data_IF_668077323390
#
_entry.id   IF_668077323390
#
_cell.length_a   1.000
_cell.length_b   1.000
_cell.length_c   1.000
_cell.angle_alpha   90.00
_cell.angle_beta   90.00
_cell.angle_gamma   90.00
#
_symmetry.space_group_name_H-M   'P 1'
#
loop_
_entity.id
_entity.type
_entity.pdbx_description
1 polymer ?
#
# COMPACT_ATOMS: atom_id res chain seq x y z
N UNK A 1 -35.69 -12.66 -11.75
CA UNK A 1 -34.87 -12.04 -12.51
C UNK A 1 -33.89 -13.18 -12.44
N UNK A 2 -32.91 -13.75 -13.03
CA UNK A 2 -31.81 -14.46 -12.92
C UNK A 2 -30.35 -12.85 -12.11
N UNK A 3 -30.67 -12.93 -11.28
CA UNK A 3 -29.50 -11.70 -10.89
C UNK A 3 -28.25 -11.78 -11.42
N UNK A 4 -27.89 -10.79 -11.95
CA UNK A 4 -26.55 -10.85 -12.41
C UNK A 4 -25.72 -9.99 -11.35
N UNK A 5 -24.49 -10.60 -11.13
CA UNK A 5 -23.67 -9.56 -10.39
C UNK A 5 -23.54 -8.53 -11.07
N UNK A 6 -23.35 -7.66 -10.30
CA UNK A 6 -22.78 -6.42 -10.71
C UNK A 6 -23.58 -5.80 -12.15
N UNK A 7 -25.01 -5.82 -12.09
CA UNK A 7 -25.88 -5.44 -13.52
C UNK A 7 -25.13 -3.94 -13.87
N UNK A 8 -25.38 -3.21 -13.02
CA UNK A 8 -24.87 -2.07 -13.53
C UNK A 8 -23.59 -1.61 -14.23
N UNK A 9 -22.96 -2.41 -14.01
CA UNK A 9 -21.29 -2.18 -14.21
C UNK A 9 -21.22 -2.69 -15.42
N UNK A 10 -22.14 -4.04 -15.41
CA UNK A 10 -21.79 -4.65 -16.95
C UNK A 10 -22.46 -3.92 -18.24
N UNK A 11 -23.77 -3.06 -18.20
CA UNK A 11 -24.40 -1.86 -19.06
C UNK A 11 -23.15 -0.93 -18.64
N UNK A 12 -22.80 -0.43 -18.31
CA UNK A 12 -21.91 0.56 -18.46
C UNK A 12 -20.54 -0.28 -19.22
N UNK A 13 -20.23 -1.10 -18.91
CA UNK A 13 -18.92 -1.68 -19.48
C UNK A 13 -19.84 -2.36 -21.34
N UNK A 14 -21.02 -2.42 -21.14
CA UNK A 14 -21.53 -2.55 -22.48
C UNK A 14 -21.48 -1.32 -23.80
N UNK A 15 -21.47 -0.28 -22.86
CA UNK A 15 -21.85 1.01 -23.66
C UNK A 15 -20.45 1.46 -23.60
N UNK A 16 -19.86 1.44 -22.96
CA UNK A 16 -18.27 1.86 -23.27
C UNK A 16 -17.85 0.85 -24.34
N UNK A 17 -17.82 -0.55 -24.65
CA UNK A 17 -17.71 -1.57 -25.57
C UNK A 17 -17.94 -1.14 -26.91
N UNK A 18 -19.74 -0.48 -27.27
CA UNK A 18 -20.20 -0.01 -28.50
C UNK A 18 -19.96 1.02 -28.78
N UNK A 19 -19.17 1.81 -27.96
CA UNK A 19 -18.54 3.56 -28.36
C UNK A 19 -17.06 3.10 -28.40
N UNK A 20 -16.24 2.23 -27.69
CA UNK A 20 -14.46 2.22 -28.33
C UNK A 20 -14.38 1.07 -29.10
N UNK A 21 -15.44 0.43 -29.66
CA UNK A 21 -15.60 -0.77 -30.69
C UNK A 21 -15.33 0.28 -32.41
N UNK A 22 -16.52 1.53 -32.29
CA UNK A 22 -16.13 1.98 -33.13
C UNK A 22 -14.83 3.10 -34.07
N UNK A 23 -14.17 3.60 -32.66
CA UNK A 23 -13.23 4.13 -32.83
C UNK A 23 -12.08 2.99 -33.06
N UNK A 24 -11.74 2.58 -31.84
CA UNK A 24 -10.62 1.23 -31.67
C UNK A 24 -10.91 0.12 -31.44
N UNK A 25 -11.24 -0.75 -32.10
CA UNK A 25 -11.96 -2.01 -32.44
C UNK A 25 -10.73 -2.79 -32.42
N UNK A 26 -9.55 -3.03 -33.14
CA UNK A 26 -8.03 -4.10 -32.60
C UNK A 26 -7.96 -4.07 -31.28
N UNK A 27 -8.28 -2.80 -30.31
CA UNK A 27 -8.03 -2.91 -28.83
C UNK A 27 -8.90 -3.65 -27.95
N UNK A 28 -10.18 -3.46 -28.73
CA UNK A 28 -11.66 -3.83 -27.68
C UNK A 28 -11.79 -5.11 -28.39
N UNK A 29 -11.71 -5.67 -29.59
CA UNK A 29 -12.77 -6.58 -29.94
C UNK A 29 -12.31 -8.09 -28.96
N UNK A 30 -11.32 -7.81 -28.32
CA UNK A 30 -11.02 -9.08 -27.76
C UNK A 30 -12.00 -9.23 -25.83
N UNK A 31 -12.41 -7.99 -25.78
CA UNK A 31 -13.32 -7.65 -24.36
C UNK A 31 -14.76 -8.29 -24.90
N UNK A 32 -15.28 -8.88 -26.13
CA UNK A 32 -16.31 -9.01 -26.33
C UNK A 32 -16.49 -10.41 -25.58
N UNK A 33 -17.91 -10.71 -25.43
CA UNK A 33 -18.53 -11.87 -24.01
C UNK A 33 -18.02 -13.00 -25.10
N UNK A 34 -18.64 -13.29 -26.29
CA UNK A 34 -18.53 -14.38 -27.40
C UNK A 34 -16.90 -14.48 -27.81
N UNK A 35 -15.93 -13.45 -27.66
CA UNK A 35 -14.40 -13.68 -27.84
C UNK A 35 -13.74 -15.18 -27.40
N UNK A 36 -13.28 -15.75 -28.24
CA UNK A 36 -12.52 -16.93 -27.70
C UNK A 36 -11.10 -16.68 -26.76
N UNK A 37 -10.88 -15.45 -26.81
CA UNK A 37 -9.86 -15.23 -25.79
C UNK A 37 -10.45 -14.45 -24.60
N UNK A 38 -11.82 -13.64 -24.55
CA UNK A 38 -12.31 -13.18 -23.08
C UNK A 38 -12.98 -14.42 -22.59
N UNK A 39 -13.56 -15.67 -23.44
CA UNK A 39 -14.01 -16.56 -23.06
C UNK A 39 -13.11 -17.81 -22.27
N UNK A 40 -11.87 -17.84 -22.74
CA UNK A 40 -10.63 -18.52 -21.98
C UNK A 40 -9.98 -18.02 -21.29
N UNK A 41 -9.92 -16.69 -21.17
CA UNK A 41 -9.62 -16.11 -19.53
C UNK A 41 -10.71 -15.72 -18.49
N UNK A 42 -11.79 -15.70 -18.82
CA UNK A 42 -12.83 -15.92 -17.91
C UNK A 42 -12.81 -17.09 -17.43
N UNK A 43 -12.93 -18.22 -17.83
CA UNK A 43 -12.54 -19.67 -17.65
C UNK A 43 -11.51 -20.30 -16.55
N UNK A 44 -10.11 -19.28 -17.12
CA UNK A 44 -9.18 -19.59 -16.36
C UNK A 44 -9.40 -18.74 -15.12
N UNK A 45 -9.82 -17.54 -15.09
CA UNK A 45 -10.25 -17.04 -13.81
C UNK A 45 -11.00 -17.51 -13.01
N UNK A 46 -12.07 -17.96 -13.04
CA UNK A 46 -13.11 -19.03 -12.76
C UNK A 46 -12.28 -20.31 -11.92
N UNK A 47 -12.03 -20.62 -12.94
CA UNK A 47 -11.18 -22.35 -12.56
C UNK A 47 -9.62 -21.67 -11.41
N UNK A 48 -9.14 -20.91 -11.40
CA UNK A 48 -7.77 -20.67 -10.44
C UNK A 48 -8.83 -19.60 -9.02
N UNK A 49 -9.69 -18.95 -9.11
CA UNK A 49 -9.95 -18.36 -8.19
C UNK A 49 -10.90 -19.99 -7.36
N UNK A 50 -11.81 -20.83 -7.70
CA UNK A 50 -12.26 -21.93 -7.35
C UNK A 50 -11.09 -23.03 -6.86
N UNK A 51 -10.04 -23.24 -7.51
CA UNK A 51 -8.86 -23.99 -6.46
C UNK A 51 -8.24 -23.03 -5.24
N UNK A 52 -8.11 -21.83 -5.62
CA UNK A 52 -7.68 -20.46 -4.31
C UNK A 52 -8.30 -20.94 -3.19
N UNK A 53 -9.67 -20.76 -3.94
CA UNK A 53 -10.65 -21.05 -2.54
C UNK A 53 -10.85 -22.54 -1.90
N UNK A 54 -10.73 -23.11 -2.69
CA UNK A 54 -10.64 -25.10 -1.71
C UNK A 54 -9.44 -24.60 -1.13
N UNK A 55 -8.03 -24.34 -1.09
CA UNK A 55 -7.01 -24.07 -0.52
C UNK A 55 -7.43 -23.60 0.98
N UNK A 56 -7.75 -22.35 0.75
CA UNK A 56 -8.38 -21.16 1.93
C UNK A 56 -9.58 -22.36 2.76
N UNK A 57 -10.07 -22.41 2.29
CA UNK A 57 -10.86 -23.69 3.12
C UNK A 57 -10.32 -24.87 3.60
N UNK A 58 -9.56 -25.14 2.72
CA UNK A 58 -8.97 -26.83 4.17
C UNK A 58 -7.88 -26.06 4.77
N UNK A 59 -6.91 -25.06 4.31
CA UNK A 59 -5.73 -24.40 5.10
C UNK A 59 -6.00 -23.47 6.03
N UNK A 60 -7.13 -22.61 5.52
CA UNK A 60 -6.82 -21.27 6.31
C UNK A 60 -8.49 -20.86 6.95
N UNK A 61 -9.17 -21.88 6.45
CA UNK A 61 -10.79 -21.12 7.22
C UNK A 61 -11.33 -21.45 8.30
N UNK A 62 -10.36 -22.22 9.28
CA UNK A 62 -10.47 -22.65 10.08
C UNK A 62 -10.06 -21.76 11.28
N UNK A 63 -8.94 -21.10 10.75
CA UNK A 63 -7.99 -20.12 11.46
C UNK A 63 -8.58 -18.96 12.01
N UNK A 64 -8.53 -18.64 13.49
CA UNK A 64 -8.71 -17.80 13.94
C UNK A 64 -7.88 -16.05 13.43
N UNK A 65 -7.94 -15.34 13.13
CA UNK A 65 -6.35 -14.11 12.95
C UNK A 65 -6.51 -14.05 14.89
N UNK A 66 -5.14 -13.90 14.87
CA UNK A 66 -4.03 -13.30 15.83
C UNK A 66 -4.61 -12.11 16.24
N UNK A 67 -4.22 -11.17 16.89
CA UNK A 67 -4.53 -9.78 17.43
C UNK A 67 -3.07 -9.46 16.68
N UNK A 68 -3.10 -8.27 15.79
CA UNK A 68 -1.71 -7.61 14.66
C UNK A 68 -2.02 -5.90 14.97
N UNK A 69 -0.55 -6.15 14.98
CA UNK A 69 0.05 -4.44 15.24
C UNK A 69 -0.90 -3.73 14.03
N UNK A 70 -1.16 -2.73 13.71
CA UNK A 70 -1.52 -1.34 12.15
C UNK A 70 -0.57 -1.95 11.55
N UNK A 71 1.18 -1.88 11.79
CA UNK A 71 2.13 -2.15 10.90
C UNK A 71 2.82 -3.24 11.40
N UNK A 72 2.95 -4.25 10.67
CA UNK A 72 3.86 -5.39 10.79
C UNK A 72 4.72 -5.65 9.87
N UNK A 73 6.47 -5.38 9.88
CA UNK A 73 7.12 -5.92 8.96
C UNK A 73 6.79 -7.34 8.85
N UNK A 74 6.43 -8.30 7.90
CA UNK A 74 6.87 -9.70 7.79
C UNK A 74 7.88 -10.48 7.29
N UNK A 75 9.19 -9.58 6.46
CA UNK A 75 9.63 -9.92 5.47
C UNK A 75 11.09 -8.95 5.42
N UNK A 76 12.04 -8.72 5.46
CA UNK A 76 13.14 -7.65 4.41
C UNK A 76 14.10 -8.53 4.58
N UNK A 77 15.24 -8.35 3.40
CA UNK A 77 16.17 -8.70 2.80
C UNK A 77 17.38 -8.78 3.47
N UNK A 78 17.40 -10.00 4.14
CA UNK A 78 19.19 -10.09 5.03
C UNK A 78 20.18 -9.74 4.48
N UNK A 79 20.43 -9.93 3.00
CA UNK A 79 21.44 -8.99 2.17
C UNK A 79 21.71 -7.99 1.84
N UNK A 80 20.79 -7.08 2.62
CA UNK A 80 19.90 -6.05 2.18
C UNK A 80 21.24 -4.73 1.88
N UNK A 81 22.25 -4.67 2.88
CA UNK A 81 23.74 -3.83 2.66
C UNK A 81 24.56 -4.18 1.73
N UNK A 82 24.66 -5.55 1.69
CA UNK A 82 25.66 -6.40 0.02
C UNK A 82 24.69 -5.50 -0.93
N UNK A 83 23.78 -5.87 -1.30
CA UNK A 83 22.91 -5.78 -2.54
C UNK A 83 22.99 -4.60 -2.64
N UNK A 84 22.98 -3.33 -1.87
CA UNK A 84 22.84 -2.35 -1.84
C UNK A 84 24.18 -1.51 -2.10
N UNK A 85 25.34 -1.99 -1.88
CA UNK A 85 26.47 -1.42 -1.69
C UNK A 85 27.32 -2.09 -3.22
N UNK A 86 26.82 -3.71 -3.35
CA UNK A 86 27.38 -3.74 -4.97
C UNK A 86 26.81 -3.37 -6.15
N UNK A 87 25.39 -2.70 -5.71
CA UNK A 87 24.75 -1.66 -6.80
C UNK A 87 25.43 -0.51 -6.70
N UNK A 88 25.62 0.40 -5.83
CA UNK A 88 26.31 1.40 -5.42
C UNK A 88 27.54 1.40 -6.47
N UNK A 89 28.76 0.30 -6.61
CA UNK A 89 29.76 0.35 -6.86
C UNK A 89 29.59 -0.06 -8.40
N UNK A 90 28.45 -0.82 -8.94
CA UNK A 90 28.56 -1.70 -9.91
C UNK A 90 28.64 -0.36 -11.23
N UNK A 91 28.18 0.74 -11.56
CA UNK A 91 28.17 1.32 -12.22
C UNK A 91 29.83 2.47 -12.47
N UNK A 92 30.69 1.65 -11.71
CA UNK A 92 31.87 2.75 -11.35
C UNK A 92 32.86 1.53 -11.75
N UNK A 93 32.35 0.08 -12.09
CA UNK A 93 33.22 -0.74 -12.41
C UNK A 93 33.05 -1.84 -13.38
N UNK A 94 34.27 -2.20 -13.99
CA UNK A 94 34.16 -3.59 -15.30
C UNK A 94 33.79 -4.83 -14.86
N UNK A 95 33.76 -4.88 -13.39
CA UNK A 95 32.99 -6.42 -12.91
C UNK A 95 31.82 -6.73 -12.90
N UNK A 96 31.49 -8.41 -13.07
CA UNK A 96 30.22 -8.42 -13.15
C UNK A 96 29.58 -8.21 -11.46
N UNK A 97 28.16 -8.12 -11.34
CA UNK A 97 27.08 -7.55 -9.98
C UNK A 97 27.63 -8.82 -9.01
N UNK A 98 27.77 -10.22 -9.68
CA UNK A 98 28.65 -11.32 -8.72
C UNK A 98 29.98 -11.09 -8.24
N UNK A 99 30.82 -10.79 -9.04
CA UNK A 99 32.21 -10.52 -8.70
C UNK A 99 31.68 -9.41 -7.59
N UNK A 100 31.40 -8.41 -7.56
CA UNK A 100 31.12 -7.12 -6.71
C UNK A 100 30.37 -7.52 -5.47
N UNK A 101 29.77 -8.13 -5.53
CA UNK A 101 28.61 -8.85 -4.32
C UNK A 101 29.29 -9.81 -3.35
N UNK A 102 30.43 -10.78 -3.57
CA UNK A 102 31.75 -11.44 -3.52
C UNK A 102 32.59 -10.69 -2.64
N UNK A 103 33.15 -9.52 -3.64
CA UNK A 103 33.99 -8.91 -3.13
C UNK A 103 33.75 -7.61 -1.93
N UNK A 104 32.16 -7.53 -1.80
CA UNK A 104 31.45 -6.60 -0.85
C UNK A 104 31.73 -7.59 0.37
N UNK A 105 30.76 -8.40 0.30
CA UNK A 105 30.56 -9.74 1.17
C UNK A 105 31.74 -10.27 2.67
N UNK A 106 33.22 -9.97 1.41
CA UNK A 106 34.40 -9.81 2.07
C UNK A 106 34.73 -8.52 2.89
N UNK A 107 34.15 -7.27 2.61
CA UNK A 107 34.63 -6.27 2.57
C UNK A 107 34.57 -6.10 4.58
N UNK A 108 35.67 -5.71 5.59
CA UNK A 108 34.88 -5.32 6.69
C UNK A 108 34.13 -4.58 7.47
N UNK A 109 32.82 -4.69 8.03
CA UNK A 109 31.58 -3.95 8.30
C UNK A 109 31.88 -2.79 8.49
N UNK A 110 33.20 -2.22 9.29
CA UNK A 110 33.51 -0.61 8.85
C UNK A 110 33.24 -0.04 8.11
N UNK A 111 33.96 -0.71 7.03
CA UNK A 111 33.93 -0.30 5.49
C UNK A 111 32.72 0.22 5.02
N UNK A 112 31.87 -1.57 4.85
CA UNK A 112 30.34 -1.19 4.66
C UNK A 112 29.57 -0.07 5.54
N UNK A 113 29.95 0.19 6.52
CA UNK A 113 29.23 1.45 7.15
C UNK A 113 29.46 2.49 6.81
N UNK A 114 30.84 3.07 6.32
CA UNK A 114 31.55 4.05 6.36
C UNK A 114 30.82 4.17 4.56
N UNK A 115 30.79 3.57 3.77
CA UNK A 115 30.42 3.93 2.56
C UNK A 115 28.57 4.44 2.75
N UNK A 116 27.76 3.96 3.41
CA UNK A 116 26.21 3.92 3.61
C UNK A 116 26.64 5.49 4.56
N UNK A 117 26.87 5.50 5.42
CA UNK A 117 27.11 6.57 5.93
C UNK A 117 27.36 7.97 5.29
N UNK A 118 28.30 8.11 4.47
CA UNK A 118 29.15 8.79 3.38
C UNK A 118 28.06 9.62 2.37
N UNK A 119 27.36 8.15 1.68
CA UNK A 119 26.32 8.58 0.63
C UNK A 119 24.85 9.25 1.54
N UNK A 120 24.66 8.72 2.72
CA UNK A 120 23.42 9.33 3.17
C UNK A 120 24.26 10.78 3.21
N UNK A 121 25.19 11.23 4.27
CA UNK A 121 25.70 12.15 4.49
C UNK A 121 25.17 13.38 3.26
N UNK A 122 25.39 13.00 2.00
CA UNK A 122 25.32 13.98 1.10
C UNK A 122 24.51 14.34 0.91
N UNK A 123 23.13 13.39 0.87
CA UNK A 123 21.59 13.88 1.14
C UNK A 123 21.13 15.05 2.14
N UNK A 124 21.17 16.34 1.56
CA UNK A 124 21.32 17.26 2.44
C UNK A 124 19.56 17.63 2.22
N UNK A 125 19.18 17.50 1.17
CA UNK A 125 17.19 17.91 1.45
C UNK A 125 16.72 16.94 0.57
N UNK A 126 15.23 16.78 0.95
CA UNK A 126 14.34 15.83 0.32
C UNK A 126 14.32 15.32 -1.67
N UNK A 127 14.98 16.82 -2.63
CA UNK A 127 14.84 16.44 -3.85
C UNK A 127 16.13 15.66 -4.19
N UNK A 128 17.78 16.26 -3.25
CA UNK A 128 18.53 14.90 -3.57
C UNK A 128 18.16 13.18 -3.45
N UNK A 129 17.37 12.62 -4.76
CA UNK A 129 17.05 11.48 -4.92
C UNK A 129 17.66 10.37 -4.65
N UNK A 130 17.53 9.43 -4.06
CA UNK A 130 18.03 7.79 -4.12
C UNK A 130 18.18 7.44 -5.28
N UNK A 131 20.20 6.51 -4.80
CA UNK A 131 20.25 6.36 -6.67
C UNK A 131 19.23 5.07 -7.01
N UNK A 132 19.48 4.64 -7.88
CA UNK A 132 18.67 3.08 -8.13
C UNK A 132 19.32 2.03 -7.43
N UNK A 133 20.36 1.85 -7.01
CA UNK A 133 20.79 0.88 -6.22
C UNK A 133 20.09 0.83 -4.67
N UNK A 134 19.28 1.55 -4.53
CA UNK A 134 18.41 1.31 -3.22
C UNK A 134 17.10 0.89 -3.71
N UNK A 135 17.15 0.13 -5.09
CA UNK A 135 15.94 -0.81 -5.55
C UNK A 135 15.70 -2.12 -5.04
N UNK A 136 17.70 -2.82 -5.08
CA UNK A 136 17.90 -3.81 -4.61
C UNK A 136 17.27 -4.21 -3.35
N UNK A 137 17.66 -3.94 -1.91
CA UNK A 137 16.58 -4.24 -0.52
C UNK A 137 15.26 -4.02 -0.41
N UNK A 138 14.26 -4.86 -0.21
CA UNK A 138 12.89 -5.02 0.25
C UNK A 138 12.60 -5.39 1.40
N UNK A 139 11.23 -4.84 0.96
CA UNK A 139 10.63 -5.13 2.78
C UNK A 139 9.44 -5.40 2.54
N UNK A 140 8.76 -6.19 3.17
CA UNK A 140 6.98 -6.68 2.85
C UNK A 140 6.50 -6.31 4.41
N UNK A 141 5.81 -5.90 4.25
CA UNK A 141 4.89 -5.28 5.59
C UNK A 141 3.41 -5.60 5.44
N UNK A 142 2.78 -6.53 6.56
CA UNK A 142 1.32 -6.66 6.57
C UNK A 142 0.78 -5.07 7.00
N UNK A 143 -0.54 -4.62 7.07
CA UNK A 143 -0.87 -3.28 7.34
C UNK A 143 -2.68 -3.31 7.47
N UNK A 144 -2.86 -3.27 8.50
CA UNK A 144 -3.99 -2.90 8.71
C UNK A 144 -4.76 -1.65 9.35
N UNK A 145 -5.05 -0.62 8.57
CA UNK A 145 -5.61 0.67 8.51
C UNK A 145 -6.91 1.01 8.08
N UNK A 146 -7.52 2.10 8.16
CA UNK A 146 -8.38 2.77 7.85
C UNK A 146 -8.57 2.65 6.44
N UNK A 147 -9.66 2.37 5.74
CA UNK A 147 -9.73 2.27 3.87
C UNK A 147 -10.02 3.43 3.15
N UNK A 148 -9.96 4.70 3.65
CA UNK A 148 -9.56 5.55 3.24
C UNK A 148 -7.90 6.35 3.29
N UNK A 149 -6.81 6.11 4.48
CA UNK A 149 -5.86 5.69 4.32
C UNK A 149 -5.67 4.85 3.35
N UNK A 150 -5.74 3.57 2.62
CA UNK A 150 -5.75 2.27 1.35
C UNK A 150 -5.65 3.12 0.65
N UNK A 151 -7.06 4.18 0.19
CA UNK A 151 -6.91 4.70 -0.87
C UNK A 151 -5.76 5.34 -1.45
N UNK A 152 -5.62 6.48 -0.17
CA UNK A 152 -4.71 6.98 -0.76
C UNK A 152 -3.28 6.47 -0.94
N UNK A 153 -2.64 5.44 -0.20
CA UNK A 153 -1.38 4.84 -0.30
C UNK A 153 -1.39 4.03 -1.68
N UNK A 154 -2.61 3.40 -1.62
CA UNK A 154 -2.12 2.53 -2.87
C UNK A 154 -2.19 3.45 -4.26
N UNK A 155 -2.00 4.65 -4.29
CA UNK A 155 -1.25 5.54 -5.49
C UNK A 155 0.00 5.30 -5.51
N UNK A 156 0.87 5.08 -4.69
CA UNK A 156 2.53 4.48 -4.86
C UNK A 156 2.27 2.98 -5.40
N UNK A 157 3.19 3.25 -7.18
CA UNK A 157 3.33 2.46 -7.74
C UNK A 157 4.17 1.39 -7.97
N UNK A 158 5.42 1.78 -7.63
CA UNK A 158 6.67 1.30 -7.08
C UNK A 158 6.64 0.29 -6.05
N UNK A 159 5.50 -0.30 -6.21
CA UNK A 159 5.96 -1.78 -4.90
C UNK A 159 4.40 -2.55 -5.40
N UNK A 160 4.22 -4.27 -4.98
CA UNK A 160 3.51 -4.63 -5.07
C UNK A 160 2.62 -4.70 -3.43
N UNK A 161 1.19 -4.78 -3.91
CA UNK A 161 0.32 -4.78 -2.96
C UNK A 161 -1.07 -5.70 -3.46
N UNK A 162 -1.53 -5.99 -2.48
CA UNK A 162 -3.21 -6.75 -2.17
C UNK A 162 -3.78 -6.49 -1.07
N UNK A 163 -4.83 -6.72 -1.29
CA UNK A 163 -5.82 -5.98 0.30
C UNK A 163 -6.75 -7.59 -0.08
N UNK A 164 -6.86 -7.90 1.10
CA UNK A 164 -8.01 -8.45 1.54
C UNK A 164 -9.54 -8.03 1.23
N UNK A 165 -10.87 -8.99 0.84
CA UNK A 165 -11.68 -7.81 0.78
C UNK A 165 -12.57 -7.10 1.78
N UNK A 166 -12.89 -5.69 2.05
CA UNK A 166 -13.31 -4.72 2.30
C UNK A 166 -14.76 -5.26 3.51
N UNK A 167 -14.74 -5.31 4.37
CA UNK A 167 -15.56 -5.64 5.51
C UNK A 167 -15.67 -4.51 6.50
N UNK A 168 -16.57 -5.33 7.78
CA UNK A 168 -17.12 -4.11 9.15
C UNK A 168 -16.44 -4.59 9.84
N UNK A 169 -15.84 -5.99 9.66
CA UNK A 169 -14.84 -6.89 11.36
C UNK A 169 -13.90 -6.29 11.23
N UNK A 170 -13.17 -5.48 10.72
CA UNK A 170 -11.79 -5.04 11.50
C UNK A 170 -12.05 -3.77 12.29
N UNK A 171 -13.10 -3.90 12.54
CA UNK A 171 -13.66 -2.28 13.36
C UNK A 171 -13.14 -0.94 12.43
N UNK A 172 -13.54 0.37 13.13
CA UNK A 172 -13.39 1.65 12.48
C UNK A 172 -12.65 2.57 13.46
N UNK A 173 -12.42 3.43 12.78
CA UNK A 173 -11.43 4.24 13.67
C UNK A 173 -12.32 5.84 13.78
N UNK A 174 -12.29 6.32 14.94
CA UNK A 174 -13.67 7.89 15.19
C UNK A 174 -12.59 9.02 15.36
N UNK A 175 -12.39 9.98 14.62
CA UNK A 175 -11.44 10.64 14.54
C UNK A 175 -12.39 11.84 16.11
N UNK A 176 -10.62 11.86 16.35
CA UNK A 176 -11.43 12.71 17.62
C UNK A 176 -12.33 13.91 17.55
N UNK A 177 -12.14 14.29 16.67
CA UNK A 177 -12.89 15.82 16.46
C UNK A 177 -14.21 15.73 15.94
N UNK A 178 -14.88 14.11 15.92
CA UNK A 178 -16.00 13.60 15.94
C UNK A 178 -16.52 13.95 17.33
N UNK A 179 -15.97 13.51 18.15
CA UNK A 179 -15.87 12.86 19.32
C UNK A 179 -16.16 14.90 20.14
N UNK A 180 -15.72 15.39 20.03
CA UNK A 180 -15.35 16.73 20.41
C UNK A 180 -16.57 17.51 19.93
N UNK A 181 -16.89 17.49 18.52
CA UNK A 181 -18.43 17.90 18.45
C UNK A 181 -19.57 17.38 18.67
N UNK A 182 -19.17 16.62 19.64
CA UNK A 182 -20.84 16.11 20.33
C UNK A 182 -21.78 14.90 19.61
N UNK A 183 -20.73 14.81 18.47
CA UNK A 183 -21.32 13.93 17.38
C UNK A 183 -20.94 12.14 17.53
N UNK A 184 -20.32 11.50 18.42
CA UNK A 184 -19.75 10.52 18.60
C UNK A 184 -21.16 9.43 18.30
N UNK A 185 -22.36 9.92 19.01
CA UNK A 185 -23.30 8.98 19.30
C UNK A 185 -24.06 8.41 17.99
N UNK A 186 -24.35 9.98 17.03
CA UNK A 186 -25.00 9.25 15.90
C UNK A 186 -23.73 8.64 14.58
N UNK A 187 -22.53 8.88 15.23
CA UNK A 187 -21.25 8.10 14.16
C UNK A 187 -21.47 7.31 14.29
N UNK A 188 -21.25 6.57 15.59
CA UNK A 188 -20.96 5.09 16.15
C UNK A 188 -22.46 4.48 15.10
N UNK A 189 -23.72 4.85 15.93
CA UNK A 189 -24.93 4.56 15.48
C UNK A 189 -25.12 4.23 13.70
N UNK A 190 -24.44 5.46 13.24
CA UNK A 190 -24.21 4.89 11.57
C UNK A 190 -23.42 4.07 10.95
N UNK A 191 -22.07 3.68 11.56
CA UNK A 191 -21.32 2.63 11.70
C UNK A 191 -22.25 1.27 11.66
N UNK A 192 -22.41 1.26 12.95
CA UNK A 192 -22.98 -0.11 13.19
C UNK A 192 -24.80 -0.20 12.56
N UNK A 193 -24.64 0.25 11.80
CA UNK A 193 -26.24 0.39 10.61
C UNK A 193 -25.32 -0.39 9.57
N UNK A 194 -24.42 0.66 9.03
CA UNK A 194 -23.93 0.05 7.97
C UNK A 194 -22.95 -1.62 8.48
N UNK A 195 -22.91 -2.03 9.25
CA UNK A 195 -22.44 -3.54 9.87
C UNK A 195 -23.15 -4.48 9.43
N UNK A 196 -24.72 -3.93 10.00
CA UNK A 196 -26.06 -4.73 9.57
C UNK A 196 -26.02 -4.78 8.07
N UNK A 197 -26.17 -3.78 7.70
CA UNK A 197 -26.45 -3.61 6.21
C UNK A 197 -25.44 -4.65 5.46
N UNK A 198 -24.19 -4.77 5.74
CA UNK A 198 -23.26 -5.50 4.85
C UNK A 198 -23.19 -6.87 5.11
N UNK A 199 -23.66 -7.26 6.80
CA UNK A 199 -23.68 -8.58 6.90
C UNK A 199 -25.45 -9.21 6.62
N UNK A 200 -26.02 -8.67 6.04
CA UNK A 200 -27.15 -8.95 5.59
C UNK A 200 -27.16 -9.10 4.11
N UNK A 201 -26.14 -8.22 3.49
CA UNK A 201 -26.03 -8.00 2.17
C UNK A 201 -25.15 -8.99 1.99
N UNK A 202 -24.58 -9.42 2.86
CA UNK A 202 -22.91 -10.54 2.01
C UNK A 202 -23.34 -11.81 1.75
N UNK A 203 -24.81 -12.21 2.81
CA UNK A 203 -25.29 -13.21 2.32
C UNK A 203 -25.39 -14.06 1.43
N UNK A 204 -25.88 -13.30 0.41
CA UNK A 204 -26.19 -13.81 -0.56
C UNK A 204 -25.19 -12.96 -1.90
N UNK A 205 -25.07 -11.75 -1.32
CA UNK A 205 -23.84 -10.68 -2.32
C UNK A 205 -22.78 -10.06 -1.63
N UNK A 206 -21.62 -11.24 -1.41
CA UNK A 206 -20.17 -11.02 -0.90
C UNK A 206 -19.16 -9.67 -1.41
N UNK A 207 -19.60 -10.11 -2.34
CA UNK A 207 -18.71 -8.98 -3.04
C UNK A 207 -19.33 -7.26 -3.04
N UNK A 208 -20.72 -7.44 -3.30
CA UNK A 208 -21.72 -5.92 -3.41
C UNK A 208 -21.83 -5.39 -2.20
N UNK A 209 -21.84 -6.15 -1.23
CA UNK A 209 -22.16 -5.90 -0.08
C UNK A 209 -20.01 -4.68 0.45
N UNK A 210 -19.27 -4.69 0.00
CA UNK A 210 -18.46 -4.28 -0.13
C UNK A 210 -18.95 -2.26 -0.07
N UNK A 211 -19.93 -2.18 -0.82
CA UNK A 211 -20.71 -0.74 -1.61
C UNK A 211 -20.89 -0.05 -0.17
N UNK A 212 -21.57 -0.84 1.32
CA UNK A 212 -22.38 -0.01 2.16
C UNK A 212 -21.13 0.10 3.08
N UNK A 213 -20.17 0.05 3.15
CA UNK A 213 -18.57 0.13 3.93
C UNK A 213 -18.20 1.35 4.21
N UNK A 214 -18.23 2.79 4.66
CA UNK A 214 -17.85 3.78 5.23
C UNK A 214 -16.42 3.54 4.97
N UNK A 215 -15.46 4.47 4.70
CA UNK A 215 -14.06 4.60 4.42
C UNK A 215 -13.49 4.58 5.70
N UNK A 216 -14.16 4.94 6.96
CA UNK A 216 -13.62 4.45 7.97
C UNK A 216 -13.72 3.30 8.72
N UNK A 217 -14.04 2.18 8.83
CA UNK A 217 -13.71 0.74 8.64
C UNK A 217 -12.12 0.22 8.16
N UNK A 218 -11.80 -0.46 8.89
CA UNK A 218 -10.13 -0.75 8.58
C UNK A 218 -10.49 -1.85 7.41
N UNK A 219 -8.98 -1.79 6.48
CA UNK A 219 -8.78 -2.62 5.81
C UNK A 219 -7.95 -3.35 5.77
N UNK A 220 -7.26 -4.55 5.58
CA UNK A 220 -5.98 -5.25 5.83
C UNK A 220 -5.49 -5.52 4.05
N UNK A 221 -4.24 -5.16 3.99
CA UNK A 221 -4.06 -5.56 2.92
C UNK A 221 -1.89 -5.32 3.08
N UNK A 222 -1.15 -6.25 2.07
CA UNK A 222 0.51 -6.34 2.10
C UNK A 222 0.75 -5.16 1.38
N UNK A 223 1.83 -4.86 1.52
CA UNK A 223 2.84 -3.80 0.55
C UNK A 223 4.44 -4.92 0.64
N UNK A 224 4.90 -5.14 -0.27
CA UNK A 224 6.22 -5.52 -0.58
C UNK A 224 6.83 -4.38 -1.76
N UNK A 225 7.84 -3.76 -0.98
CA UNK A 225 8.49 -2.37 -1.51
C UNK A 225 9.94 -2.06 -1.46
N UNK A 226 10.44 -1.68 -2.29
CA UNK A 226 12.04 -1.85 -2.08
C UNK A 226 12.44 -0.36 -1.67
N UNK A 227 13.54 -0.45 -0.65
CA UNK A 227 14.00 0.65 -0.08
C UNK A 227 14.14 2.00 -0.84
N UNK A 228 14.15 2.28 -1.84
CA UNK A 228 14.02 3.41 -2.94
C UNK A 228 12.84 4.11 -2.73
N UNK A 229 11.70 3.28 -3.39
CA UNK A 229 10.55 3.39 -3.15
C UNK A 229 9.90 3.91 -1.69
N UNK A 230 10.24 3.32 -0.76
CA UNK A 230 10.01 3.09 0.57
C UNK A 230 10.14 4.26 1.11
N UNK A 231 11.70 5.21 0.37
CA UNK A 231 11.84 6.38 1.10
C UNK A 231 11.10 7.18 0.80
N UNK A 232 10.61 6.93 -0.42
CA UNK A 232 9.83 7.81 -1.28
C UNK A 232 8.60 8.12 -0.76
N UNK A 233 7.79 7.17 -0.57
CA UNK A 233 6.29 6.98 0.16
C UNK A 233 6.68 7.75 1.88
N UNK A 234 7.13 7.03 2.51
CA UNK A 234 7.74 7.36 4.18
C UNK A 234 8.00 9.44 4.43
N UNK A 235 8.45 9.83 3.36
CA UNK A 235 8.70 11.05 3.59
C UNK A 235 7.95 11.98 2.86
N UNK A 236 7.38 11.45 1.95
CA UNK A 236 5.93 12.28 1.30
C UNK A 236 4.61 11.87 2.13
N UNK A 237 4.21 10.59 2.76
CA UNK A 237 3.60 10.88 3.84
C UNK A 237 3.31 10.70 5.22
N UNK A 238 4.46 11.00 5.82
CA UNK A 238 4.60 11.78 6.89
C UNK A 238 4.15 12.97 7.19
N UNK A 239 4.58 13.88 5.94
CA UNK A 239 4.79 15.26 5.85
C UNK A 239 3.49 15.81 6.82
N UNK A 240 3.48 17.08 7.25
CA UNK A 240 2.61 18.22 7.99
C UNK A 240 0.80 17.81 7.31
N UNK A 241 1.48 17.90 5.80
CA UNK A 241 0.06 18.23 5.19
C UNK A 241 -0.52 17.31 4.90
N UNK A 242 -0.01 16.00 5.35
CA UNK A 242 -0.25 14.39 5.50
C UNK A 242 -1.76 14.37 6.21
N UNK A 243 -2.80 13.82 5.44
CA UNK A 243 -3.44 13.06 6.69
C UNK A 243 -3.18 12.40 7.35
N UNK A 244 -3.46 12.85 9.25
CA UNK A 244 -2.73 11.73 10.65
C UNK A 244 -2.88 10.55 10.66
N UNK A 245 -3.84 9.83 9.82
CA UNK A 245 -3.90 8.38 9.24
C UNK A 245 -2.76 7.60 8.26
N UNK A 246 -2.25 8.20 7.57
CA UNK A 246 -1.14 7.64 6.39
C UNK A 246 -0.44 7.90 6.81
N UNK A 247 -0.21 9.37 7.75
CA UNK A 247 1.52 9.96 8.19
C UNK A 247 1.42 8.51 9.44
N UNK A 248 0.63 8.03 10.18
CA UNK A 248 0.90 6.91 11.01
C UNK A 248 1.67 5.89 10.41
N UNK A 249 0.69 5.49 9.89
CA UNK A 249 1.18 4.26 8.71
C UNK A 249 3.05 4.78 8.06
N UNK A 250 3.12 5.51 7.34
CA UNK A 250 4.46 5.85 7.15
C UNK A 250 5.45 5.65 8.08
N UNK A 251 5.62 6.92 9.56
CA UNK A 251 6.26 6.30 10.20
C UNK A 251 6.27 5.23 11.09
N UNK A 252 4.83 4.18 11.22
CA UNK A 252 5.33 3.08 11.63
C UNK A 252 6.45 2.11 10.55
N UNK A 253 6.00 2.40 9.45
CA UNK A 253 6.82 1.32 8.66
C UNK A 253 8.02 1.67 8.67
N UNK A 254 8.47 3.34 8.80
CA UNK A 254 10.01 4.05 8.98
C UNK A 254 10.76 3.11 10.23
N UNK A 255 10.11 2.84 11.69
CA UNK A 255 9.85 2.77 12.41
C UNK A 255 10.61 0.93 12.64
N UNK A 256 9.42 0.19 12.06
CA UNK A 256 9.98 -1.23 12.01
C UNK A 256 11.18 -1.50 11.09
N UNK A 257 11.40 -0.54 10.41
CA UNK A 257 12.65 -0.82 9.31
C UNK A 257 14.15 -0.44 9.76
N UNK A 258 14.03 0.91 11.11
CA UNK A 258 14.79 1.30 11.86
C UNK A 258 15.45 -0.14 12.69
N UNK A 259 14.07 -0.79 13.98
CA UNK A 259 14.23 -1.59 13.95
C UNK A 259 15.28 -2.94 13.55
N UNK A 260 14.99 -3.04 12.12
CA UNK A 260 15.36 -4.53 11.54
C UNK A 260 16.62 -4.06 11.14
N UNK A 261 17.09 -2.82 10.46
CA UNK A 261 18.05 -2.59 9.58
C UNK A 261 18.24 -0.62 9.96
N UNK A 262 19.10 -0.69 10.94
CA UNK A 262 19.35 0.42 11.35
C UNK A 262 19.67 1.55 10.43
N UNK A 263 21.20 0.96 9.66
CA UNK A 263 21.97 1.51 8.58
C UNK A 263 20.93 1.94 7.65
N UNK A 264 20.44 1.09 6.87
CA UNK A 264 19.44 1.32 5.99
C UNK A 264 18.55 2.56 6.10
N UNK A 265 18.35 2.65 7.64
CA UNK A 265 16.87 3.70 7.80
C UNK A 265 17.65 4.36 7.59
N UNK A 266 18.69 5.01 8.01
CA UNK A 266 19.39 6.31 7.66
C UNK A 266 19.15 6.74 6.58
N UNK A 267 18.80 6.23 5.24
CA UNK A 267 18.59 6.91 4.33
C UNK A 267 17.09 7.79 3.95
N UNK A 268 16.19 7.41 5.05
CA UNK A 268 14.83 7.62 5.43
C UNK A 268 15.26 9.02 6.18
N UNK A 269 16.31 9.96 5.85
CA UNK A 269 16.71 11.18 6.64
C UNK A 269 15.34 12.40 7.08
N UNK A 270 14.11 12.05 6.24
CA UNK A 270 13.21 13.62 5.86
C UNK A 270 11.92 12.74 6.26
N UNK A 271 11.96 11.48 7.16
CA UNK A 271 10.58 11.29 7.97
C UNK A 271 10.31 12.13 8.98
N UNK A 272 9.07 12.79 8.71
CA UNK A 272 8.81 13.32 9.56
C UNK A 272 7.96 12.70 11.06
N UNK A 273 8.56 12.85 12.55
CA UNK A 273 7.93 11.68 13.12
C UNK A 273 7.17 12.73 13.84
N UNK A 274 7.03 13.71 13.75
CA UNK A 274 6.26 15.00 15.22
C UNK A 274 4.77 14.61 14.70
N UNK A 275 4.01 14.89 15.76
CA UNK A 275 2.36 14.67 15.45
C UNK A 275 1.62 16.33 15.28
N UNK A 276 0.92 16.32 15.02
CA UNK A 276 0.05 17.73 14.58
C UNK A 276 -1.48 17.69 14.30
N UNK A 277 -2.14 18.19 15.32
CA UNK A 277 -3.48 18.46 15.77
C UNK A 277 -4.10 18.66 14.18
N UNK A 278 -3.70 20.01 13.79
CA UNK A 278 -4.30 20.57 12.71
C UNK A 278 -3.23 20.67 11.30
N UNK A 279 -2.84 19.16 10.74
CA UNK A 279 -1.75 19.47 10.06
C UNK A 279 -1.54 20.38 9.02
N UNK A 280 -2.82 21.17 8.24
CA UNK A 280 -3.21 21.70 6.83
C UNK A 280 -2.80 23.55 7.31
N UNK A 281 -3.47 23.73 8.66
CA UNK A 281 -4.01 24.83 9.25
C UNK A 281 -2.78 25.77 8.99
N UNK A 282 -1.68 25.30 9.24
CA UNK A 282 -0.40 25.95 9.19
C UNK A 282 -0.16 26.61 7.79
N UNK A 283 -0.18 25.74 7.09
CA UNK A 283 0.53 26.07 5.74
C UNK A 283 -0.89 26.86 5.02
N UNK A 284 -2.30 26.92 5.11
CA UNK A 284 -3.33 27.86 4.67
C UNK A 284 -3.19 29.45 5.75
N UNK A 285 -2.53 29.13 7.03
CA UNK A 285 -2.61 30.15 7.35
C UNK A 285 -0.98 31.39 6.79
N UNK A 286 -0.24 30.62 6.59
CA UNK A 286 0.85 30.87 5.93
C UNK A 286 0.31 31.44 4.28
N UNK A 287 -0.67 31.03 3.58
CA UNK A 287 -0.41 31.07 2.55
C UNK A 287 -1.30 32.47 2.38
N UNK A 288 -2.64 32.73 3.54
CA UNK A 288 -3.38 34.27 3.65
C UNK A 288 -2.63 34.99 4.45
N UNK A 289 -1.27 35.08 4.62
CA UNK A 289 -0.41 35.97 5.32
C UNK A 289 0.45 36.36 4.02
N UNK A 290 0.61 35.66 3.57
CA UNK A 290 0.78 36.35 1.99
C UNK A 290 0.59 36.83 0.95
N UNK A 291 -1.03 36.99 1.23
CA UNK A 291 -2.00 37.17 0.31
C UNK A 291 -2.01 38.74 0.99
N UNK A 292 -2.15 39.08 2.13
CA UNK A 292 -2.54 40.23 3.12
C UNK A 292 -1.11 41.03 3.03
#
# INVERSE_FOLDING_TARGET
MKNRAFGELNEIGQFAFEELAKVIPSFVRRAEAGHRHFQDFRNFSLAHQKLISKFYSKYLGQLKADSAEAVRLVDFDPEAETKLLAALLYSHSGLTLQQIRERVRALPDSEKTRLIEETVALRNHRRHKPERGLEMPFYTFDILGDYGMYRDLQRHRMLTQERQPLTTRFGYDTPYEIEDAGLGAEYHETMARSAEAFETIAKDFPYEAQYVVPMSYNIRWYVHINLRALIWLTEIRSTPQGHTGYRRIAQEMFRKVEAAQPLLAKYMKFVDLNEYSLGRLSAEQRQEDKQA
#
